data_IF_512034218424
#
_entry.id   IF_512034218424
#
_cell.length_a   1.000
_cell.length_b   1.000
_cell.length_c   1.000
_cell.angle_alpha   90.00
_cell.angle_beta   90.00
_cell.angle_gamma   90.00
#
_symmetry.space_group_name_H-M   'P 1'
#
loop_
_entity.id
_entity.type
_entity.pdbx_description
1 polymer ?
#
# COMPACT_ATOMS: atom_id res chain seq x y z
N UNK A 1 -53.55 33.82 -17.20
CA UNK A 1 -53.48 33.91 -18.28
C UNK A 1 -52.04 33.67 -18.66
N UNK A 2 -51.24 32.65 -18.42
CA UNK A 2 -49.77 32.96 -18.98
C UNK A 2 -49.76 32.85 -20.52
N UNK A 3 -49.09 33.65 -20.95
CA UNK A 3 -48.39 33.90 -22.31
C UNK A 3 -47.57 32.69 -22.37
N UNK A 4 -47.99 32.19 -23.29
CA UNK A 4 -47.59 30.96 -24.23
C UNK A 4 -46.05 31.52 -25.10
N UNK A 5 -44.68 31.28 -24.81
CA UNK A 5 -44.28 32.14 -25.57
C UNK A 5 -43.82 31.48 -26.95
N UNK A 6 -43.46 32.05 -28.10
CA UNK A 6 -43.44 32.26 -29.34
C UNK A 6 -42.46 30.98 -29.75
N UNK A 7 -42.37 30.01 -30.82
CA UNK A 7 -41.58 29.31 -31.08
C UNK A 7 -39.97 30.09 -31.57
N UNK A 8 -40.46 31.23 -32.04
CA UNK A 8 -39.14 32.33 -32.11
C UNK A 8 -38.33 32.15 -30.75
N UNK A 9 -39.01 32.72 -29.67
CA UNK A 9 -38.72 33.40 -28.53
C UNK A 9 -37.79 32.28 -27.94
N UNK A 10 -38.31 30.53 -28.06
CA UNK A 10 -38.23 29.66 -27.54
C UNK A 10 -36.91 29.28 -28.17
N UNK A 11 -36.46 29.50 -29.27
CA UNK A 11 -34.98 29.23 -29.94
C UNK A 11 -34.56 30.48 -29.99
N UNK A 12 -34.58 31.31 -29.62
CA UNK A 12 -33.83 32.73 -28.78
C UNK A 12 -32.94 31.74 -27.63
N UNK A 13 -34.12 31.73 -26.81
CA UNK A 13 -33.40 31.26 -25.27
C UNK A 13 -32.59 30.25 -25.30
N UNK A 14 -32.86 28.83 -26.48
CA UNK A 14 -32.16 28.00 -26.67
C UNK A 14 -30.56 28.19 -27.17
N UNK A 15 -30.28 29.13 -28.15
CA UNK A 15 -29.32 29.42 -28.63
C UNK A 15 -28.61 30.22 -27.59
N UNK A 16 -28.92 31.22 -26.64
CA UNK A 16 -28.61 31.96 -25.62
C UNK A 16 -27.97 30.76 -24.46
N UNK A 17 -28.81 29.98 -24.38
CA UNK A 17 -28.15 28.47 -23.05
C UNK A 17 -26.97 28.17 -24.06
N UNK A 18 -27.31 27.33 -25.44
CA UNK A 18 -25.79 26.82 -25.99
C UNK A 18 -25.00 27.60 -25.78
N UNK A 19 -24.99 28.58 -25.73
CA UNK A 19 -23.55 29.41 -26.23
C UNK A 19 -23.11 29.69 -24.76
N UNK A 20 -23.65 29.37 -24.10
CA UNK A 20 -23.30 29.94 -22.55
C UNK A 20 -22.76 28.50 -21.74
N UNK A 21 -23.23 27.60 -22.72
CA UNK A 21 -22.61 26.12 -22.26
C UNK A 21 -21.26 25.98 -23.33
N UNK A 22 -20.99 26.65 -24.50
CA UNK A 22 -20.12 26.78 -25.29
C UNK A 22 -18.92 27.04 -24.81
N UNK A 23 -19.43 28.36 -23.63
CA UNK A 23 -18.13 29.29 -23.00
C UNK A 23 -17.62 28.59 -21.71
N UNK A 24 -18.87 27.63 -20.82
CA UNK A 24 -18.24 27.07 -19.83
C UNK A 24 -17.35 26.01 -19.94
N UNK A 25 -17.76 25.19 -21.40
CA UNK A 25 -16.57 24.08 -21.92
C UNK A 25 -15.97 24.52 -22.23
N UNK A 26 -15.32 25.75 -23.00
CA UNK A 26 -14.26 26.36 -23.28
C UNK A 26 -13.39 26.85 -22.11
N UNK A 27 -13.99 27.34 -21.21
CA UNK A 27 -13.43 27.73 -19.80
C UNK A 27 -12.97 26.16 -18.88
N UNK A 28 -13.54 25.42 -18.99
CA UNK A 28 -13.23 23.83 -18.29
C UNK A 28 -11.87 23.78 -19.07
N UNK A 29 -11.82 23.38 -20.68
CA UNK A 29 -10.92 23.26 -21.08
C UNK A 29 -10.18 23.93 -21.29
N UNK A 30 -9.56 25.16 -20.58
CA UNK A 30 -8.86 26.07 -20.52
C UNK A 30 -8.55 25.96 -18.90
N UNK A 31 -9.34 25.59 -18.37
CA UNK A 31 -8.45 24.92 -16.83
C UNK A 31 -7.86 23.64 -16.78
N UNK A 32 -8.64 23.06 -17.21
CA UNK A 32 -7.69 21.33 -17.96
C UNK A 32 -6.58 21.34 -18.09
N UNK A 33 -6.40 22.27 -19.22
CA UNK A 33 -5.16 22.77 -20.20
C UNK A 33 -3.97 23.36 -18.90
N UNK A 34 -4.56 24.22 -18.11
CA UNK A 34 -4.01 24.56 -17.44
C UNK A 34 -3.22 24.22 -15.90
N UNK A 35 -3.97 22.90 -15.67
CA UNK A 35 -3.35 22.13 -14.79
C UNK A 35 -2.20 21.16 -15.34
N UNK A 36 -1.22 22.28 -15.41
CA UNK A 36 0.48 21.80 -15.32
C UNK A 36 0.41 20.58 -14.85
N UNK A 37 0.46 19.11 -15.53
CA UNK A 37 1.46 18.36 -14.48
C UNK A 37 2.14 18.84 -13.13
N UNK A 38 2.21 18.51 -11.90
CA UNK A 38 2.74 19.55 -11.19
C UNK A 38 4.38 18.83 -11.48
N UNK A 39 5.24 20.44 -11.67
CA UNK A 39 6.18 19.97 -11.49
C UNK A 39 7.26 19.51 -10.34
N UNK A 40 7.32 18.13 -10.87
CA UNK A 40 8.12 17.10 -9.28
C UNK A 40 8.68 18.04 -9.63
N UNK A 41 9.46 18.48 -8.37
CA UNK A 41 10.65 19.23 -8.03
C UNK A 41 11.46 18.47 -7.82
N UNK A 42 12.64 18.35 -8.87
CA UNK A 42 13.77 17.05 -9.33
C UNK A 42 14.54 17.34 -7.87
N UNK A 43 13.82 16.92 -6.86
CA UNK A 43 15.20 16.45 -5.36
C UNK A 43 15.60 15.44 -5.99
N UNK A 44 17.03 15.21 -6.08
CA UNK A 44 17.82 14.78 -6.85
C UNK A 44 18.15 12.78 -5.81
N UNK A 45 17.01 12.25 -5.27
CA UNK A 45 16.67 11.28 -4.79
C UNK A 45 16.07 9.87 -5.03
N UNK A 46 14.76 10.79 -5.67
CA UNK A 46 13.77 9.59 -5.78
C UNK A 46 13.10 9.52 -7.62
N UNK A 47 13.65 8.67 -8.00
CA UNK A 47 12.50 8.76 -9.35
C UNK A 47 11.12 8.07 -9.05
N UNK A 48 10.63 9.11 -9.40
CA UNK A 48 9.02 8.61 -9.29
C UNK A 48 8.16 8.20 -10.51
N UNK A 49 7.21 6.95 -10.66
CA UNK A 49 6.83 6.92 -11.78
C UNK A 49 5.20 6.86 -11.09
N UNK A 50 4.77 7.69 -12.15
CA UNK A 50 3.35 7.91 -11.95
C UNK A 50 2.34 6.66 -13.03
N UNK A 51 2.73 5.40 -12.84
CA UNK A 51 2.41 4.45 -13.58
C UNK A 51 1.79 3.51 -12.93
N UNK A 52 0.67 2.47 -13.99
CA UNK A 52 0.07 1.07 -12.77
C UNK A 52 1.57 0.43 -12.40
N UNK A 53 1.00 -0.21 -11.35
CA UNK A 53 1.91 -1.65 -11.08
C UNK A 53 2.19 -2.68 -12.66
N UNK A 54 1.54 -2.86 -13.35
CA UNK A 54 1.01 -3.78 -15.00
C UNK A 54 1.87 -3.00 -15.81
N UNK A 55 2.10 -1.61 -15.63
CA UNK A 55 2.91 -1.00 -16.97
C UNK A 55 4.56 -0.94 -16.65
N UNK A 56 4.59 -0.51 -15.06
CA UNK A 56 5.99 -0.93 -14.43
C UNK A 56 6.51 -1.97 -14.63
N UNK A 57 5.39 -3.03 -14.30
CA UNK A 57 6.25 -4.45 -14.57
C UNK A 57 6.61 -4.65 -16.03
N UNK A 58 5.94 -4.14 -16.78
CA UNK A 58 6.34 -4.54 -18.31
C UNK A 58 7.44 -3.97 -18.73
N UNK A 59 7.34 -2.53 -18.27
CA UNK A 59 8.91 -1.67 -18.87
C UNK A 59 10.29 -2.94 -17.96
N UNK A 60 10.11 -2.82 -16.59
CA UNK A 60 10.81 -4.07 -16.37
C UNK A 60 11.24 -5.32 -17.30
N UNK A 61 10.40 -5.69 -17.81
CA UNK A 61 10.04 -7.09 -18.51
C UNK A 61 11.40 -7.08 -19.86
N UNK A 62 10.62 -5.42 -20.11
CA UNK A 62 11.48 -5.09 -21.56
C UNK A 62 12.49 -4.06 -21.18
N UNK A 63 13.05 -4.06 -20.24
CA UNK A 63 13.88 -3.85 -19.78
C UNK A 63 14.57 -2.09 -20.20
N UNK A 64 13.22 -1.36 -20.50
CA UNK A 64 13.53 -0.35 -20.36
C UNK A 64 13.88 0.91 -19.60
N UNK A 65 13.40 0.28 -18.11
CA UNK A 65 13.63 1.21 -16.92
C UNK A 65 14.47 -0.32 -16.21
N UNK A 66 15.00 0.55 -14.93
CA UNK A 66 16.00 0.13 -13.79
C UNK A 66 15.67 0.46 -12.43
N UNK A 67 14.58 -0.31 -11.46
CA UNK A 67 14.20 0.44 -10.22
C UNK A 67 15.67 -0.11 -9.56
N UNK A 68 15.56 1.19 -8.17
CA UNK A 68 16.93 0.96 -7.22
C UNK A 68 15.80 1.10 -5.79
N UNK A 69 16.33 0.53 -4.48
CA UNK A 69 15.65 1.38 -3.86
C UNK A 69 15.93 2.54 -3.25
N UNK A 70 14.51 2.83 -3.24
CA UNK A 70 14.25 4.06 -2.67
C UNK A 70 13.57 5.06 -3.90
N UNK A 71 13.40 4.60 -4.65
CA UNK A 71 12.35 4.35 -6.05
C UNK A 71 11.10 4.41 -5.44
N UNK A 72 10.04 5.29 -5.90
CA UNK A 72 8.72 5.46 -5.55
C UNK A 72 7.59 5.01 -6.76
N UNK A 73 6.66 4.26 -6.56
CA UNK A 73 5.85 3.99 -8.07
C UNK A 73 4.76 4.49 -7.44
N UNK A 74 3.47 5.20 -7.80
CA UNK A 74 2.23 5.74 -7.66
C UNK A 74 1.20 5.22 -8.80
N UNK A 75 0.65 4.28 -7.73
CA UNK A 75 -0.25 3.67 -8.66
C UNK A 75 -1.84 3.83 -8.06
N UNK A 76 -3.18 3.35 -8.59
CA UNK A 76 -4.43 4.12 -8.63
C UNK A 76 -4.84 2.91 -8.01
N UNK A 77 -5.82 2.92 -6.71
CA UNK A 77 -6.66 1.95 -6.21
C UNK A 77 -8.21 2.49 -6.16
N UNK A 78 -8.79 2.01 -6.26
CA UNK A 78 -10.42 2.23 -6.86
C UNK A 78 -11.07 3.05 -5.51
N UNK A 79 -10.69 2.36 -4.15
CA UNK A 79 -11.67 3.16 -3.35
C UNK A 79 -10.83 3.98 -2.57
N UNK A 80 -9.20 4.45 -2.87
CA UNK A 80 -8.29 4.69 -1.65
C UNK A 80 -7.47 5.86 -2.38
N UNK A 81 -7.87 5.86 -3.56
CA UNK A 81 -7.26 6.79 -4.81
C UNK A 81 -5.63 6.44 -4.99
N UNK A 82 -4.77 7.13 -4.86
CA UNK A 82 -3.49 7.01 -5.38
C UNK A 82 -3.07 6.34 -4.12
N UNK A 83 -2.30 5.09 -4.17
CA UNK A 83 -1.11 4.40 -3.38
C UNK A 83 -0.12 4.84 -3.75
N UNK A 84 0.83 5.14 -2.76
CA UNK A 84 2.05 5.70 -3.00
C UNK A 84 3.03 4.26 -2.54
N UNK A 85 4.15 3.88 -2.95
CA UNK A 85 4.90 2.59 -2.91
C UNK A 85 6.22 2.85 -3.10
N UNK A 86 7.21 2.35 -2.18
CA UNK A 86 8.82 2.54 -1.87
C UNK A 86 9.36 1.31 -2.44
N UNK A 87 10.23 0.74 -3.31
CA UNK A 87 11.71 0.01 -3.71
C UNK A 87 11.78 -0.32 -2.58
N UNK A 88 11.97 -1.11 -1.75
CA UNK A 88 12.46 -1.47 -0.25
C UNK A 88 13.58 -2.61 -0.48
N UNK A 89 13.56 -3.48 -2.09
CA UNK A 89 14.50 -4.29 -2.24
C UNK A 89 14.19 -4.65 -3.46
N UNK A 90 15.44 -5.38 -4.06
CA UNK A 90 15.44 -5.82 -5.93
C UNK A 90 16.34 -7.26 -5.58
N UNK A 91 15.75 -8.30 -6.50
CA UNK A 91 15.67 -9.39 -6.32
C UNK A 91 15.90 -10.24 -5.02
N UNK A 92 14.89 -10.00 -4.01
CA UNK A 92 15.08 -10.59 -2.74
C UNK A 92 13.50 -11.61 -3.08
N UNK A 93 12.38 -11.21 -2.71
CA UNK A 93 11.60 -12.00 -2.88
C UNK A 93 10.95 -12.58 -4.26
N UNK A 94 10.43 -13.96 -4.39
CA UNK A 94 9.91 -14.45 -5.44
C UNK A 94 10.92 -14.44 -6.74
N UNK A 95 11.94 -14.34 -6.30
CA UNK A 95 13.17 -14.73 -7.50
C UNK A 95 13.31 -15.81 -8.27
N UNK A 96 12.91 -16.13 -9.48
CA UNK A 96 12.81 -17.31 -10.36
C UNK A 96 13.91 -17.64 -10.92
N UNK A 97 14.50 -19.14 -10.45
CA UNK A 97 15.89 -19.68 -10.98
C UNK A 97 15.84 -19.47 -12.42
N UNK A 98 17.14 -19.06 -12.77
CA UNK A 98 17.14 -18.54 -14.56
C UNK A 98 16.73 -17.38 -14.62
N UNK A 99 16.04 -16.45 -14.40
CA UNK A 99 15.20 -15.04 -14.98
C UNK A 99 16.14 -14.11 -14.89
N UNK A 100 16.27 -13.56 -15.65
CA UNK A 100 17.15 -11.99 -16.07
C UNK A 100 16.64 -11.32 -14.91
N UNK A 101 15.22 -11.06 -15.21
CA UNK A 101 14.24 -9.82 -14.43
C UNK A 101 14.61 -10.32 -13.18
N UNK A 102 15.04 -8.86 -12.12
CA UNK A 102 14.60 -9.08 -10.98
C UNK A 102 13.29 -8.73 -10.94
N UNK A 103 12.98 -9.20 -9.39
CA UNK A 103 11.89 -9.12 -8.68
C UNK A 103 11.72 -7.83 -7.81
N UNK A 104 11.02 -6.84 -7.93
CA UNK A 104 10.64 -5.68 -6.95
C UNK A 104 9.93 -5.54 -5.69
N UNK A 105 10.44 -5.85 -4.42
CA UNK A 105 9.67 -5.55 -3.48
C UNK A 105 9.38 -4.08 -3.26
N UNK A 106 8.03 -3.84 -2.99
CA UNK A 106 7.29 -2.64 -2.78
C UNK A 106 6.54 -2.86 -1.43
N UNK A 107 6.49 -1.57 -0.65
CA UNK A 107 6.29 -1.26 0.38
C UNK A 107 5.34 0.07 0.66
N UNK A 108 4.14 0.06 0.86
CA UNK A 108 3.41 1.26 0.75
C UNK A 108 4.36 2.31 1.93
N UNK A 109 4.64 3.38 1.39
CA UNK A 109 4.84 4.76 1.74
C UNK A 109 4.55 5.04 2.94
N UNK A 110 3.62 5.13 2.70
CA UNK A 110 2.51 5.27 3.88
C UNK A 110 1.91 4.47 4.80
N UNK A 111 0.90 4.87 5.49
CA UNK A 111 -0.01 3.61 6.10
C UNK A 111 -1.86 4.43 5.31
N UNK A 112 -2.62 3.88 5.22
CA UNK A 112 -3.62 3.55 4.45
C UNK A 112 -4.44 5.09 5.23
N UNK A 113 -5.06 6.08 4.92
CA UNK A 113 -5.73 7.19 5.40
C UNK A 113 -6.96 7.05 6.23
N UNK A 114 -6.91 7.54 7.03
CA UNK A 114 -8.07 7.26 8.23
C UNK A 114 -8.53 5.70 8.37
N UNK A 115 -7.87 4.70 8.38
CA UNK A 115 -7.61 3.35 8.01
C UNK A 115 -6.93 2.40 9.56
N UNK A 116 -7.31 2.23 10.46
CA UNK A 116 -7.11 1.74 12.39
C UNK A 116 -7.65 0.42 11.93
N UNK A 117 -7.21 -0.79 11.47
CA UNK A 117 -7.56 -1.74 11.13
C UNK A 117 -6.96 -2.76 12.37
N UNK A 118 -7.74 -3.32 13.17
CA UNK A 118 -8.16 -4.40 14.33
C UNK A 118 -6.93 -5.48 13.15
N UNK A 119 -5.55 -6.43 14.08
CA UNK A 119 -4.59 -7.46 13.09
C UNK A 119 -5.79 -8.30 13.36
N UNK A 120 -6.17 -8.64 14.10
CA UNK A 120 -7.57 -9.39 14.45
C UNK A 120 -8.50 -9.68 15.10
N UNK A 121 -10.03 -9.94 14.75
CA UNK A 121 -11.15 -9.73 15.95
C UNK A 121 -11.31 -10.76 17.02
N UNK A 122 -11.82 -9.95 18.21
CA UNK A 122 -12.01 -10.80 19.20
C UNK A 122 -12.55 -12.39 19.05
N UNK A 123 -12.50 -13.46 19.80
CA UNK A 123 -13.31 -14.59 19.75
C UNK A 123 -13.60 -14.96 21.16
N UNK A 124 -14.32 -16.05 21.46
CA UNK A 124 -14.44 -16.90 22.54
C UNK A 124 -13.13 -16.83 23.05
N UNK A 125 -11.96 -17.92 22.40
CA UNK A 125 -10.64 -18.49 22.85
C UNK A 125 -9.78 -16.79 23.24
N UNK A 126 -9.75 -15.94 22.07
CA UNK A 126 -8.62 -15.16 22.10
C UNK A 126 -9.47 -13.51 22.52
N UNK A 127 -9.67 -13.30 23.31
CA UNK A 127 -10.38 -11.90 24.17
C UNK A 127 -10.10 -10.54 23.12
N UNK A 128 -9.01 -11.04 22.72
CA UNK A 128 -7.86 -9.70 22.26
C UNK A 128 -7.58 -10.20 20.70
N UNK A 129 -8.30 -10.83 20.24
CA UNK A 129 -7.96 -11.25 18.98
C UNK A 129 -6.73 -12.04 18.79
N UNK A 130 -6.16 -12.52 17.93
CA UNK A 130 -5.02 -13.90 17.72
C UNK A 130 -3.96 -13.33 16.70
N UNK A 131 -2.74 -13.25 17.39
CA UNK A 131 -1.96 -12.93 16.76
C UNK A 131 -1.23 -13.72 15.31
N UNK A 132 -1.67 -14.59 15.18
CA UNK A 132 -1.27 -15.75 13.48
C UNK A 132 -1.50 -15.22 12.37
N UNK A 133 -1.05 -14.39 11.97
CA UNK A 133 -0.71 -14.14 10.68
C UNK A 133 -1.33 -14.83 9.39
N UNK A 134 -1.26 -16.17 9.38
CA UNK A 134 -1.80 -17.51 8.40
C UNK A 134 -3.42 -17.23 8.30
N UNK A 135 -4.03 -16.81 9.68
CA UNK A 135 -5.43 -16.94 9.79
C UNK A 135 -6.58 -15.33 10.13
N UNK A 136 -5.29 -14.49 10.48
CA UNK A 136 -5.95 -13.52 10.70
C UNK A 136 -6.91 -12.10 9.69
N UNK A 137 -7.05 -11.90 10.36
CA UNK A 137 -8.72 -10.68 9.62
C UNK A 137 -8.05 -10.15 8.93
N UNK A 138 -6.87 -9.28 9.22
CA UNK A 138 -5.97 -8.12 8.29
C UNK A 138 -5.82 -8.75 7.15
N UNK A 139 -5.25 -9.80 7.20
CA UNK A 139 -4.20 -10.75 5.85
C UNK A 139 -5.58 -11.05 4.98
N UNK A 140 -6.67 -11.70 5.84
CA UNK A 140 -7.94 -11.64 4.69
C UNK A 140 -8.46 -10.68 3.92
N UNK A 141 -8.50 -9.35 4.68
CA UNK A 141 -8.87 -8.47 4.43
C UNK A 141 -7.91 -7.54 3.06
N UNK A 142 -6.46 -7.47 3.36
CA UNK A 142 -5.40 -7.07 2.43
C UNK A 142 -5.88 -8.37 1.38
N UNK A 143 -5.69 -9.68 1.24
CA UNK A 143 -5.81 -9.99 -0.28
C UNK A 143 -6.74 -10.61 -0.86
N UNK A 144 -8.26 -10.07 -0.37
CA UNK A 144 -9.33 -10.21 -0.71
C UNK A 144 -10.03 -8.64 -0.53
N UNK A 145 -10.11 -7.85 0.27
CA UNK A 145 -10.74 -6.50 -0.15
C UNK A 145 -10.12 -5.46 -0.39
N UNK A 146 -8.63 -5.30 0.04
CA UNK A 146 -7.68 -4.12 -0.74
C UNK A 146 -7.35 -5.12 -1.92
N UNK A 147 -6.81 -6.04 -2.07
CA UNK A 147 -6.31 -6.38 -3.13
C UNK A 147 -7.26 -6.46 -4.71
N UNK A 148 -8.44 -6.68 -4.36
CA UNK A 148 -9.41 -6.20 -5.10
C UNK A 148 -9.90 -5.11 -5.94
N UNK A 149 -9.30 -3.96 -5.40
CA UNK A 149 -9.43 -2.50 -5.73
C UNK A 149 -8.23 -2.02 -6.54
N UNK A 150 -7.47 -2.88 -6.93
CA UNK A 150 -6.61 -2.55 -7.63
C UNK A 150 -6.90 -2.96 -9.34
N UNK A 151 -6.81 -2.52 -10.04
CA UNK A 151 -6.78 -2.56 -11.67
C UNK A 151 -6.56 -4.53 -11.70
N UNK A 152 -7.38 -4.97 -12.58
CA UNK A 152 -6.80 -6.59 -12.97
C UNK A 152 -5.40 -6.83 -13.41
N UNK A 153 -4.94 -5.74 -14.07
CA UNK A 153 -3.39 -5.70 -14.68
C UNK A 153 -2.79 -5.42 -13.64
N UNK A 154 -3.19 -4.66 -12.91
CA UNK A 154 -1.95 -4.70 -11.34
C UNK A 154 -2.35 -5.90 -10.38
N UNK A 155 -3.15 -5.80 -10.13
CA UNK A 155 -3.28 -7.47 -9.80
C UNK A 155 -2.51 -8.68 -10.14
N UNK A 156 -2.20 -8.80 -11.44
CA UNK A 156 -1.48 -10.11 -12.36
C UNK A 156 -0.67 -9.96 -12.11
N UNK A 157 0.19 -8.42 -12.03
CA UNK A 157 1.21 -8.09 -12.08
C UNK A 157 2.11 -8.05 -10.42
N UNK A 158 1.22 -7.59 -9.57
CA UNK A 158 1.64 -8.60 -8.27
C UNK A 158 1.54 -10.10 -8.14
N UNK A 159 3.30 -10.61 -7.79
CA UNK A 159 3.12 -12.02 -7.51
C UNK A 159 2.97 -12.71 -6.17
N UNK A 160 2.74 -13.90 -6.29
CA UNK A 160 2.07 -14.64 -4.77
C UNK A 160 3.69 -15.07 -4.50
N UNK A 161 4.01 -14.35 -3.48
CA UNK A 161 5.33 -15.01 -2.50
C UNK A 161 5.06 -15.50 -0.97
N UNK A 162 6.34 -16.38 -0.79
CA UNK A 162 5.78 -16.68 0.20
C UNK A 162 6.50 -16.10 1.12
N UNK A 163 5.51 -16.21 2.53
CA UNK A 163 6.54 -15.40 3.46
C UNK A 163 6.44 -16.20 5.06
N UNK A 164 7.78 -16.02 5.77
CA UNK A 164 7.76 -17.13 7.13
C UNK A 164 7.61 -16.34 7.97
N UNK A 165 6.56 -16.87 8.89
CA UNK A 165 6.34 -16.40 10.44
C UNK A 165 6.43 -17.63 11.45
N UNK A 166 6.54 -17.09 12.68
CA UNK A 166 6.22 -18.01 13.79
C UNK A 166 5.47 -17.55 14.66
N UNK A 167 5.19 -18.60 14.77
CA UNK A 167 3.70 -19.08 16.12
C UNK A 167 4.62 -18.41 17.45
N UNK A 168 3.64 -17.82 18.48
CA UNK A 168 4.12 -17.46 19.59
C UNK A 168 4.56 -19.16 20.56
N UNK A 169 4.94 -18.34 21.15
CA UNK A 169 5.75 -19.96 22.69
C UNK A 169 4.26 -20.68 22.94
N UNK A 170 3.42 -19.77 23.35
CA UNK A 170 1.90 -20.97 23.62
C UNK A 170 1.90 -22.19 22.90
N UNK A 171 1.95 -21.74 21.49
CA UNK A 171 1.54 -21.99 20.18
C UNK A 171 2.32 -23.08 20.15
N UNK A 172 3.44 -23.54 20.56
CA UNK A 172 4.76 -23.75 20.54
C UNK A 172 5.81 -23.02 19.32
N UNK A 173 5.76 -22.04 18.99
CA UNK A 173 6.96 -21.14 18.55
C UNK A 173 7.19 -21.51 17.30
N UNK A 174 6.67 -22.54 16.43
CA UNK A 174 7.52 -23.05 15.53
C UNK A 174 7.03 -22.30 14.41
N UNK A 175 7.96 -22.25 13.29
CA UNK A 175 7.64 -21.33 11.88
C UNK A 175 6.40 -21.69 10.81
N UNK A 176 5.89 -21.26 10.16
CA UNK A 176 4.76 -21.51 9.13
C UNK A 176 5.56 -20.37 8.25
N UNK A 177 4.78 -21.00 6.97
CA UNK A 177 4.68 -19.92 5.97
C UNK A 177 3.24 -20.20 5.21
N UNK A 178 3.16 -18.65 4.37
CA UNK A 178 1.39 -18.27 3.26
C UNK A 178 2.01 -17.58 2.15
N UNK A 179 1.23 -18.06 1.53
CA UNK A 179 1.43 -17.19 0.17
C UNK A 179 0.50 -16.21 -0.08
N UNK A 180 1.23 -15.02 -0.13
CA UNK A 180 0.50 -13.80 -0.14
C UNK A 180 0.93 -12.94 -1.75
N UNK A 181 -0.01 -12.13 -2.06
CA UNK A 181 -0.09 -11.31 -2.99
C UNK A 181 0.48 -9.56 -2.53
N UNK A 182 -0.81 -9.70 -1.16
CA UNK A 182 -0.49 -8.50 -0.21
C UNK A 182 0.47 -8.90 1.47
N UNK A 183 1.32 -8.56 1.79
CA UNK A 183 1.85 -8.65 2.90
C UNK A 183 1.97 -7.92 4.40
N UNK A 184 1.48 -8.01 5.21
CA UNK A 184 3.05 -6.91 6.17
C UNK A 184 4.29 -7.45 6.29
N UNK A 185 5.02 -6.41 6.45
CA UNK A 185 6.24 -7.11 6.73
C UNK A 185 6.77 -7.16 8.48
N UNK A 186 7.58 -7.98 8.78
CA UNK A 186 8.00 -8.55 9.33
C UNK A 186 9.16 -7.58 10.52
N UNK A 187 8.43 -8.04 11.61
CA UNK A 187 10.23 -7.07 12.42
C UNK A 187 11.62 -7.35 11.98
N UNK A 188 12.40 -8.42 11.41
CA UNK A 188 13.70 -8.68 10.96
C UNK A 188 13.46 -8.14 9.81
N UNK A 189 12.64 -8.44 8.66
CA UNK A 189 12.82 -7.71 7.37
C UNK A 189 12.43 -6.36 7.43
N UNK A 190 12.09 -5.65 8.55
CA UNK A 190 12.54 -4.23 9.04
C UNK A 190 13.71 -3.74 9.63
N UNK A 191 14.59 -4.93 9.78
CA UNK A 191 15.73 -5.20 10.60
C UNK A 191 15.81 -4.48 11.95
N UNK A 192 14.91 -5.07 12.70
CA UNK A 192 14.99 -5.20 14.03
C UNK A 192 15.67 -6.43 14.49
N UNK A 193 16.44 -6.35 15.55
CA UNK A 193 17.07 -7.43 15.98
C UNK A 193 17.00 -7.74 17.43
N UNK A 194 17.49 -9.04 18.33
CA UNK A 194 17.42 -9.11 19.54
C UNK A 194 16.83 -10.62 19.77
N UNK A 195 17.08 -11.08 21.06
CA UNK A 195 16.57 -12.47 21.43
C UNK A 195 15.11 -12.79 21.32
N UNK A 196 13.90 -11.76 21.32
CA UNK A 196 12.67 -11.61 20.50
C UNK A 196 12.44 -11.42 19.38
N UNK A 197 13.45 -11.68 18.11
CA UNK A 197 13.41 -11.14 17.41
C UNK A 197 13.02 -12.71 16.56
N UNK A 198 12.10 -13.34 15.92
CA UNK A 198 12.45 -14.59 15.07
C UNK A 198 12.47 -13.83 13.84
N UNK A 199 13.63 -14.88 13.21
CA UNK A 199 14.11 -14.90 11.42
C UNK A 199 12.55 -15.21 10.94
N UNK A 200 12.22 -14.17 10.15
CA UNK A 200 11.10 -13.98 9.26
C UNK A 200 11.02 -13.50 7.91
N UNK A 201 12.66 -13.62 7.58
CA UNK A 201 13.40 -12.96 6.43
C UNK A 201 14.43 -11.87 6.07
N UNK A 202 15.33 -11.70 5.73
CA UNK A 202 16.27 -10.96 5.72
C UNK A 202 15.99 -9.31 5.52
N UNK A 203 16.51 -8.62 6.36
CA UNK A 203 16.35 -7.50 6.29
C UNK A 203 16.68 -6.83 4.72
N UNK A 204 15.73 -6.31 4.67
CA UNK A 204 15.36 -5.30 3.23
C UNK A 204 16.36 -4.00 3.28
N UNK A 205 17.12 -3.72 2.04
CA UNK A 205 17.98 -2.72 2.46
C UNK A 205 17.36 -1.43 2.35
N UNK A 206 16.39 -1.16 1.99
CA UNK A 206 15.65 0.10 2.57
C UNK A 206 15.81 0.70 3.97
N UNK A 207 15.62 -0.47 4.79
CA UNK A 207 15.27 -0.84 6.21
C UNK A 207 16.71 -0.62 6.76
N UNK A 208 17.86 -1.12 5.88
CA UNK A 208 19.12 -0.75 6.90
C UNK A 208 19.32 0.58 7.36
N UNK A 209 18.72 1.62 7.07
CA UNK A 209 18.58 2.91 7.72
C UNK A 209 17.13 2.93 8.78
N UNK A 210 17.71 2.76 9.78
CA UNK A 210 16.19 2.72 10.65
C UNK A 210 15.26 3.87 10.54
N UNK A 211 15.50 5.31 10.56
CA UNK A 211 15.05 6.32 9.76
C UNK A 211 13.56 5.84 9.03
N UNK A 212 14.11 5.08 7.85
CA UNK A 212 13.03 4.65 7.30
C UNK A 212 12.08 3.53 7.52
N UNK A 213 11.81 3.27 9.01
CA UNK A 213 11.06 2.64 9.37
C UNK A 213 9.48 3.39 10.06
N UNK A 214 10.05 4.74 9.82
CA UNK A 214 8.43 5.90 10.08
C UNK A 214 8.15 5.80 9.07
N UNK A 215 6.54 6.22 9.35
CA UNK A 215 5.27 6.12 8.47
C UNK A 215 4.11 7.30 8.59
N UNK A 216 4.07 7.95 8.10
CA UNK A 216 2.82 8.94 8.05
C UNK A 216 1.53 8.42 7.79
N UNK A 217 0.85 9.15 8.11
CA UNK A 217 -0.97 8.84 7.22
C UNK A 217 -0.92 9.64 5.96
N UNK A 218 -1.66 9.14 5.30
CA UNK A 218 -1.48 10.43 3.94
C UNK A 218 -3.52 10.85 4.29
N UNK A 219 -4.00 11.95 4.12
CA UNK A 219 -2.72 13.14 3.18
C UNK A 219 -2.37 13.93 4.99
N UNK A 220 -2.75 13.77 5.72
CA UNK A 220 -2.16 15.07 7.32
C UNK A 220 -0.87 14.87 7.42
N UNK A 221 0.10 13.70 6.60
CA UNK A 221 1.38 13.71 7.30
C UNK A 221 1.61 13.33 8.47
N UNK A 222 0.68 13.20 9.55
CA UNK A 222 1.15 12.81 10.72
C UNK A 222 1.66 11.67 11.31
N UNK A 223 2.52 11.12 11.68
CA UNK A 223 3.10 9.76 11.91
C UNK A 223 2.52 8.94 12.48
N UNK A 224 2.27 7.94 12.14
CA UNK A 224 1.59 6.65 12.06
C UNK A 224 2.12 5.84 13.07
N UNK A 225 1.41 4.82 13.75
CA UNK A 225 1.19 3.57 14.47
C UNK A 225 1.20 2.65 13.01
N UNK A 226 1.64 1.70 12.66
CA UNK A 226 1.56 0.46 11.23
C UNK A 226 1.84 -1.20 12.05
N UNK A 227 0.82 -1.76 12.21
CA UNK A 227 1.09 -3.29 12.25
C UNK A 227 2.24 -3.98 11.35
N UNK A 228 3.03 -4.95 12.13
CA UNK A 228 3.50 -5.95 11.29
C UNK A 228 3.12 -7.42 11.42
N UNK A 229 3.46 -8.54 10.90
CA UNK A 229 2.97 -9.58 11.13
C UNK A 229 3.27 -10.77 11.95
N UNK A 230 4.72 -10.06 12.48
CA UNK A 230 5.23 -11.01 13.59
C UNK A 230 4.78 -10.61 15.24
N UNK A 231 4.21 -12.02 15.69
CA UNK A 231 4.34 -12.02 17.24
C UNK A 231 5.12 -11.42 17.83
N UNK A 232 4.95 -11.17 19.00
CA UNK A 232 6.12 -11.55 20.08
C UNK A 232 5.83 -12.85 20.61
N UNK A 233 6.86 -13.41 21.36
CA UNK A 233 7.45 -14.83 21.67
C UNK A 233 6.35 -15.34 22.90
N UNK A 234 5.89 -14.48 23.66
CA UNK A 234 4.86 -14.65 25.01
C UNK A 234 3.40 -14.27 25.09
N UNK A 235 3.02 -13.93 23.91
CA UNK A 235 1.37 -13.88 24.06
C UNK A 235 1.14 -13.95 22.52
N UNK A 236 0.05 -14.85 22.82
CA UNK A 236 -1.05 -15.09 21.72
C UNK A 236 -1.84 -14.16 21.20
N UNK A 237 -2.09 -12.84 21.79
CA UNK A 237 -3.26 -12.02 21.84
C UNK A 237 -2.08 -10.58 20.77
N UNK A 238 -0.53 -10.37 21.42
CA UNK A 238 -0.02 -9.49 21.02
C UNK A 238 0.35 -9.16 19.79
N UNK A 239 0.68 -8.32 18.82
CA UNK A 239 0.97 -8.37 17.87
C UNK A 239 2.13 -7.09 17.61
N UNK A 240 3.28 -7.41 17.04
CA UNK A 240 3.97 -6.00 16.64
C UNK A 240 3.34 -5.21 16.26
N UNK A 241 4.21 -4.05 16.50
CA UNK A 241 4.03 -3.06 15.49
C UNK A 241 4.94 -1.96 15.24
N UNK A 242 4.88 -0.66 14.72
CA UNK A 242 6.09 0.14 14.63
C UNK A 242 5.46 1.59 14.95
N UNK A 243 6.08 1.89 16.71
CA UNK A 243 5.38 3.43 16.71
C UNK A 243 6.05 4.41 15.39
N UNK A 244 5.47 5.62 15.85
CA UNK A 244 5.45 6.82 14.99
C UNK A 244 6.55 7.48 14.41
N UNK A 245 7.88 7.33 16.31
CA UNK A 245 9.11 7.51 16.00
C UNK A 245 10.12 6.22 15.31
N UNK A 246 9.12 5.10 14.75
CA UNK A 246 9.87 3.94 14.31
C UNK A 246 10.81 2.80 15.37
N UNK A 247 10.12 2.84 16.55
CA UNK A 247 10.65 2.39 17.13
C UNK A 247 9.69 0.81 17.45
N UNK A 248 10.11 0.20 17.98
CA UNK A 248 9.31 -1.56 17.99
C UNK A 248 8.29 -1.73 19.34
N UNK A 249 7.06 -2.14 18.80
CA UNK A 249 6.50 -2.20 20.20
C UNK A 249 5.58 -3.67 19.88
N UNK A 250 4.33 -3.97 20.92
CA UNK A 250 3.39 -4.77 20.94
C UNK A 250 2.10 -4.08 21.23
N UNK A 251 1.01 -4.60 21.13
CA UNK A 251 -0.14 -4.26 21.36
C UNK A 251 -1.44 -5.62 20.99
N UNK A 252 -2.58 -5.71 21.73
CA UNK A 252 -3.64 -6.71 21.17
C UNK A 252 -4.00 -6.53 19.76
N UNK A 253 -3.97 -7.71 19.17
CA UNK A 253 -4.36 -7.83 17.97
C UNK A 253 -5.58 -7.40 17.23
N UNK A 254 -6.72 -7.05 18.75
CA UNK A 254 -7.98 -6.20 18.74
C UNK A 254 -7.61 -4.50 18.21
N UNK A 255 -6.70 -4.67 18.53
CA UNK A 255 -6.45 -2.57 18.86
C UNK A 255 -6.33 -1.96 17.26
N UNK A 256 -6.32 -0.91 17.05
CA UNK A 256 -6.32 -0.59 15.94
C UNK A 256 -4.99 0.12 15.41
N UNK A 257 -4.40 -0.62 14.76
CA UNK A 257 -3.78 0.65 13.83
C UNK A 257 -3.46 0.59 12.21
N UNK A 258 -2.70 1.50 11.55
CA UNK A 258 -2.37 1.66 9.93
C UNK A 258 -1.63 0.25 10.20
N UNK A 259 -2.75 0.23 8.44
CA UNK A 259 -1.93 -0.83 7.32
C UNK A 259 -1.32 -0.39 6.19
N UNK A 260 0.26 -1.00 6.34
CA UNK A 260 1.07 -0.81 5.10
C UNK A 260 1.40 -1.85 4.59
N UNK A 261 0.92 -2.30 3.45
CA UNK A 261 1.26 -3.60 2.79
C UNK A 261 2.22 -3.44 1.67
N UNK A 262 2.69 -4.19 1.66
CA UNK A 262 4.14 -4.83 0.76
C UNK A 262 3.61 -5.44 -0.58
N UNK A 263 4.20 -5.52 -1.72
CA UNK A 263 3.68 -6.51 -2.64
C UNK A 263 4.98 -6.66 -3.52
N UNK A 264 4.93 -7.70 -4.43
CA UNK A 264 6.57 -7.95 -5.25
C UNK A 264 6.05 -7.96 -6.60
N UNK A 265 6.50 -7.26 -7.79
CA UNK A 265 6.12 -7.00 -8.95
C UNK A 265 7.35 -7.78 -10.08
#
# INVERSE_FOLDING_TARGET
MESMMSIEQVKEVMLEKISGLEQNLHSLRQGVEALKEPEIAQNAWDCVYCKSLAEVSSLLDAGSINLKVGDRIISHHNRFGNIDWTVIGVGIDGQEVGKKRQTVTLHMTNVLDDMYLPFDTPSKKYCWGRNAWDTCNLRNWLNKYFLSGFPEADREAMRRVEKTTYRNNDEGGEAYTTQDKLFLLSASELGFTGDNIKDEGATYPFYENPENRKKTDSPSGDESCYWLRSPPPWDASDVRFVYPGGSLSNDYASNGFGAAAACVI
#
